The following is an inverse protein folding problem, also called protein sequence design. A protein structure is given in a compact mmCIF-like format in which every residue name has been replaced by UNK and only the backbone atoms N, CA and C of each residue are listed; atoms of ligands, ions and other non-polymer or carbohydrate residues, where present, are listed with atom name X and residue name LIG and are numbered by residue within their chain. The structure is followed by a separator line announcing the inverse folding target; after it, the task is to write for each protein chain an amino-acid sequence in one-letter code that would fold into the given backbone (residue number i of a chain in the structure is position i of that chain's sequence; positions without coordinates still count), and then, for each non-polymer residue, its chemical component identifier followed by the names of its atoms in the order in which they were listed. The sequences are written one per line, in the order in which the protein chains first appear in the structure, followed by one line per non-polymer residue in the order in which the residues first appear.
data_IF_142161888435
#
_entry.id   IF_142161888435
#
_cell.length_a   1.000
_cell.length_b   1.000
_cell.length_c   1.000
_cell.angle_alpha   90.00
_cell.angle_beta   90.00
_cell.angle_gamma   90.00
#
_symmetry.space_group_name_H-M   'P 1'
#
loop_
_entity.id
_entity.type
_entity.pdbx_description
1 polymer ?
#
# COMPACT_ATOMS: atom_id res chain seq x y z
N UNK A 1 -12.81 13.76 8.80
CA UNK A 1 -14.09 12.99 8.85
C UNK A 1 -13.53 11.53 8.16
N UNK A 2 -12.09 11.64 7.12
CA UNK A 2 -11.63 10.22 7.41
C UNK A 2 -10.55 9.49 8.23
N UNK A 3 -9.83 10.04 9.33
CA UNK A 3 -8.91 9.78 10.30
C UNK A 3 -9.78 9.13 11.45
N UNK A 4 -10.43 10.02 12.08
CA UNK A 4 -10.62 9.70 13.45
C UNK A 4 -11.39 8.96 14.28
N UNK A 5 -11.76 7.73 13.30
CA UNK A 5 -12.53 6.62 13.46
C UNK A 5 -11.75 5.46 13.07
N UNK A 6 -10.06 5.47 12.75
CA UNK A 6 -9.32 3.98 12.62
C UNK A 6 -9.22 3.21 13.92
N UNK A 7 -8.74 3.93 14.84
CA UNK A 7 -8.43 3.35 16.53
C UNK A 7 -9.85 2.47 16.62
N UNK A 8 -11.34 3.07 16.22
CA UNK A 8 -12.34 2.42 16.58
C UNK A 8 -12.58 1.10 16.06
N UNK A 9 -12.16 1.16 15.04
CA UNK A 9 -12.71 -0.09 13.89
C UNK A 9 -11.18 -0.97 13.82
N UNK A 10 -10.53 -1.29 15.21
CA UNK A 10 -9.47 -2.42 14.98
C UNK A 10 -10.61 -3.47 15.49
N UNK A 11 -10.93 -4.37 14.70
CA UNK A 11 -11.64 -5.77 15.19
C UNK A 11 -10.56 -6.72 15.46
N UNK A 12 -10.52 -6.51 17.14
CA UNK A 12 -9.82 -7.84 17.38
C UNK A 12 -9.79 -9.14 16.63
N UNK A 13 -9.07 -9.57 15.96
CA UNK A 13 -8.87 -10.68 15.04
C UNK A 13 -8.52 -11.99 16.14
N UNK A 14 -9.11 -12.79 16.21
CA UNK A 14 -8.62 -14.09 16.74
C UNK A 14 -7.62 -15.18 16.37
N UNK A 15 -7.27 -14.72 14.63
CA UNK A 15 -6.03 -15.58 14.60
C UNK A 15 -5.76 -14.75 13.25
N UNK A 16 -3.96 -15.11 12.67
CA UNK A 16 -3.34 -14.53 12.18
C UNK A 16 -4.13 -15.09 10.51
N UNK A 17 -4.66 -15.82 10.23
CA UNK A 17 -5.69 -16.30 9.22
C UNK A 17 -6.69 -15.37 9.13
N UNK A 18 -7.34 -14.90 10.03
CA UNK A 18 -8.82 -14.17 9.85
C UNK A 18 -8.41 -12.45 9.14
N UNK A 19 -6.80 -12.11 10.03
CA UNK A 19 -6.10 -10.85 9.79
C UNK A 19 -6.04 -11.31 8.25
N UNK A 20 -5.23 -11.68 7.25
CA UNK A 20 -5.22 -12.16 6.00
C UNK A 20 -6.34 -11.68 5.18
N UNK A 21 -7.34 -12.50 5.34
CA UNK A 21 -8.82 -13.14 5.04
C UNK A 21 -9.45 -11.08 5.06
N UNK A 22 -9.00 -10.27 6.13
CA UNK A 22 -9.75 -9.66 6.01
C UNK A 22 -8.67 -8.30 5.37
N UNK A 23 -7.37 -8.54 5.46
CA UNK A 23 -6.96 -7.05 4.71
C UNK A 23 -7.10 -7.65 3.05
N UNK A 24 -6.57 -8.88 2.49
CA UNK A 24 -7.12 -9.29 1.04
C UNK A 24 -8.35 -8.41 1.24
N UNK A 25 -9.97 -8.62 1.49
CA UNK A 25 -10.75 -7.73 1.19
C UNK A 25 -10.73 -6.07 1.42
N UNK A 26 -10.09 -5.87 2.33
CA UNK A 26 -9.88 -4.44 2.34
C UNK A 26 -9.22 -4.06 1.32
N UNK A 27 -8.03 -4.45 0.74
CA UNK A 27 -7.29 -4.35 -0.73
C UNK A 27 -8.45 -4.50 -1.65
N UNK A 28 -9.36 -5.59 -2.02
CA UNK A 28 -10.04 -5.71 -2.71
C UNK A 28 -11.18 -4.63 -3.21
N UNK A 29 -11.84 -3.78 -1.90
CA UNK A 29 -12.79 -3.06 -1.63
C UNK A 29 -12.19 -1.50 -2.21
N UNK A 30 -10.67 -1.68 -1.66
CA UNK A 30 -10.02 -0.35 -1.83
C UNK A 30 -9.74 -0.09 -3.71
N UNK A 31 -9.52 -1.59 -4.09
CA UNK A 31 -8.93 -1.43 -5.87
C UNK A 31 -10.51 -1.32 -6.07
N UNK A 32 -11.51 -1.47 -6.50
CA UNK A 32 -13.09 -1.80 -6.83
C UNK A 32 -13.07 0.11 -6.71
N UNK A 33 -13.02 1.01 -5.22
CA UNK A 33 -13.33 2.55 -5.02
C UNK A 33 -12.35 2.74 -6.23
N UNK A 34 -10.84 2.56 -5.53
CA UNK A 34 -9.97 3.92 -6.63
C UNK A 34 -10.47 3.66 -8.28
N UNK A 35 -11.05 2.37 -8.82
CA UNK A 35 -11.45 2.10 -10.47
C UNK A 35 -12.32 3.13 -10.20
N UNK A 36 -13.78 2.57 -9.72
CA UNK A 36 -14.88 3.27 -9.62
C UNK A 36 -15.03 5.34 -9.80
N UNK A 37 -14.41 5.73 -9.05
CA UNK A 37 -14.22 6.71 -8.74
C UNK A 37 -13.06 7.93 -9.55
N UNK A 38 -11.67 7.06 -9.93
CA UNK A 38 -11.03 7.71 -10.43
C UNK A 38 -10.26 7.29 -11.65
N UNK A 39 -11.46 6.10 -11.71
CA UNK A 39 -10.24 4.90 -12.99
C UNK A 39 -8.93 4.32 -12.54
N UNK A 40 -8.62 4.56 -11.75
CA UNK A 40 -7.30 4.16 -11.30
C UNK A 40 -7.20 2.30 -10.19
N UNK A 41 -5.95 2.09 -11.68
CA UNK A 41 -5.85 0.46 -10.92
C UNK A 41 -4.26 0.54 -9.88
N UNK A 42 -4.35 0.65 -8.65
CA UNK A 42 -2.93 0.29 -8.06
C UNK A 42 -2.45 -0.56 -7.83
N UNK A 43 -3.18 -1.96 -8.26
CA UNK A 43 -2.65 -2.82 -8.85
C UNK A 43 -1.89 -3.23 -9.91
N UNK A 44 -2.19 -2.22 -11.09
CA UNK A 44 -1.71 -2.02 -12.60
C UNK A 44 -0.58 -2.35 -12.27
N UNK A 45 0.43 -2.96 -12.41
CA UNK A 45 2.09 -2.61 -12.47
C UNK A 45 2.52 -2.16 -14.29
N UNK A 46 1.92 -2.31 -14.85
CA UNK A 46 2.14 -1.66 -16.33
C UNK A 46 2.61 -0.33 -16.61
N UNK A 47 2.10 0.88 -15.58
CA UNK A 47 2.01 2.24 -15.60
C UNK A 47 3.12 2.74 -14.61
N UNK A 48 3.45 1.55 -13.57
CA UNK A 48 4.76 1.65 -12.65
C UNK A 48 5.86 2.22 -13.68
N UNK A 49 6.49 3.12 -13.44
CA UNK A 49 7.72 3.95 -14.43
C UNK A 49 8.42 2.96 -13.74
N UNK A 50 8.65 2.71 -12.23
CA UNK A 50 9.86 1.88 -11.69
C UNK A 50 9.26 1.23 -10.63
N UNK A 51 9.80 -0.47 -10.36
CA UNK A 51 9.51 -0.92 -9.11
C UNK A 51 10.82 -1.02 -8.12
N UNK A 52 10.52 -0.91 -7.20
CA UNK A 52 12.06 -0.76 -6.06
C UNK A 52 11.14 -1.82 -5.55
N UNK A 53 12.76 -3.18 -5.77
CA UNK A 53 12.42 -4.30 -5.23
C UNK A 53 13.22 -4.15 -3.54
N UNK A 54 12.48 -3.95 -2.64
CA UNK A 54 12.66 -4.16 -0.94
C UNK A 54 13.15 -5.52 -0.12
N UNK A 55 13.13 -6.58 -0.94
CA UNK A 55 13.18 -7.99 -0.39
C UNK A 55 14.40 -8.11 0.06
N UNK A 56 14.49 -8.58 1.09
CA UNK A 56 15.99 -9.07 2.24
C UNK A 56 16.45 -7.41 2.87
N UNK A 57 15.79 -6.45 2.57
CA UNK A 57 16.45 -4.94 2.67
C UNK A 57 16.07 -4.49 4.01
N UNK A 58 16.86 -3.84 4.80
CA UNK A 58 16.63 -3.36 6.20
C UNK A 58 15.40 -2.34 5.58
N UNK A 59 14.84 -1.40 6.79
CA UNK A 59 14.28 -0.54 6.97
C UNK A 59 14.74 0.88 6.36
N UNK A 60 16.43 1.24 6.84
CA UNK A 60 17.51 2.47 6.72
C UNK A 60 17.65 2.11 5.28
N UNK A 61 17.92 0.77 4.73
CA UNK A 61 18.71 0.76 3.36
C UNK A 61 17.26 1.28 2.35
N UNK A 62 15.98 0.92 2.49
CA UNK A 62 15.16 1.16 1.63
C UNK A 62 14.50 2.44 1.78
N UNK A 63 15.03 3.10 2.56
CA UNK A 63 14.88 4.55 3.15
C UNK A 63 16.17 5.24 1.76
N UNK A 64 17.20 5.12 2.10
CA UNK A 64 18.11 5.47 1.73
C UNK A 64 17.88 5.04 0.11
N UNK A 65 17.37 3.86 -0.37
CA UNK A 65 16.73 3.77 -2.09
C UNK A 65 15.54 4.79 -2.60
N UNK A 66 14.99 5.46 -2.00
CA UNK A 66 13.61 6.13 -1.75
C UNK A 66 13.98 7.54 -2.01
N UNK A 67 14.84 8.24 -1.15
CA UNK A 67 15.91 9.54 -1.27
C UNK A 67 16.55 9.42 -2.00
N UNK A 68 17.33 8.61 -2.85
CA UNK A 68 17.95 9.05 -3.89
C UNK A 68 17.16 8.38 -5.17
N UNK A 69 16.07 7.93 -5.13
CA UNK A 69 15.18 7.97 -6.35
C UNK A 69 14.45 9.07 -6.31
N UNK A 70 14.05 10.25 -5.21
CA UNK A 70 13.27 11.15 -5.50
C UNK A 70 13.95 12.21 -5.62
N UNK A 71 15.73 12.71 -5.08
CA UNK A 71 16.69 13.12 -6.01
C UNK A 71 17.15 12.94 -7.54
N UNK A 72 16.72 11.69 -8.06
CA UNK A 72 16.87 11.56 -9.47
C UNK A 72 15.68 12.03 -10.02
N UNK A 73 14.06 12.18 -9.98
CA UNK A 73 13.57 13.01 -10.31
C UNK A 73 13.32 14.31 -10.26
N UNK A 74 13.97 15.13 -9.51
CA UNK A 74 13.70 16.85 -9.28
C UNK A 74 14.73 16.97 -10.22
N UNK A 75 15.48 16.30 -10.86
CA UNK A 75 16.79 16.42 -12.51
C UNK A 75 15.71 16.51 -13.62
#
# INVERSE_FOLDING_TARGET
IFLDDRWKQEKKYTSLQEVVITNKDRMKQLKQRLLKLYDVDFTDKSNYTKVIDTTGKTFDQNLEILENFIKTLKK
#
